data_IF_113069353386
#
_entry.id   IF_113069353386
#
_cell.length_a   1.000
_cell.length_b   1.000
_cell.length_c   1.000
_cell.angle_alpha   90.00
_cell.angle_beta   90.00
_cell.angle_gamma   90.00
#
_symmetry.space_group_name_H-M   'P 1'
#
loop_
_entity.id
_entity.type
_entity.pdbx_description
1 polymer ?
#
# COMPACT_ATOMS: atom_id res chain seq x y z
N UNK A 1 -3.99 -3.98 -1.91
CA UNK A 1 -3.40 -2.80 -1.77
C UNK A 1 -5.03 -2.56 -1.01
N UNK A 2 -4.72 -1.85 0.43
CA UNK A 2 -5.75 -1.55 0.66
C UNK A 2 -5.64 -0.47 1.33
N UNK A 3 -6.95 0.86 1.28
CA UNK A 3 -7.08 2.18 1.86
C UNK A 3 -7.86 2.13 3.31
N UNK A 4 -7.18 2.70 4.14
CA UNK A 4 -7.79 2.99 5.76
C UNK A 4 -8.48 4.50 5.68
N UNK A 5 -9.79 4.52 5.92
CA UNK A 5 -10.50 5.72 5.98
C UNK A 5 -11.79 5.36 7.39
N UNK A 6 -12.72 6.09 7.61
CA UNK A 6 -13.45 5.85 9.25
C UNK A 6 -14.45 4.95 8.47
N UNK A 7 -14.26 3.64 8.23
CA UNK A 7 -14.81 2.71 8.17
C UNK A 7 -15.99 2.66 7.01
N UNK A 8 -16.80 1.61 6.83
CA UNK A 8 -18.01 0.91 5.62
C UNK A 8 -18.98 2.26 6.08
N UNK A 9 -18.99 2.59 4.71
CA UNK A 9 -20.56 2.86 4.71
C UNK A 9 -20.14 5.02 4.91
N UNK A 10 -19.30 5.41 5.39
CA UNK A 10 -19.67 6.97 5.03
C UNK A 10 -19.46 7.36 4.22
N UNK A 11 -20.25 8.29 3.80
CA UNK A 11 -19.87 9.58 2.39
C UNK A 11 -18.94 10.54 2.79
N UNK A 12 -17.93 10.03 2.01
CA UNK A 12 -16.75 11.67 2.09
C UNK A 12 -15.80 11.34 1.08
N UNK A 13 -15.78 12.59 0.28
CA UNK A 13 -15.19 12.85 -1.20
C UNK A 13 -14.16 11.50 -1.10
N UNK A 14 -13.35 11.46 0.01
CA UNK A 14 -12.05 10.81 0.07
C UNK A 14 -12.39 9.26 -0.09
N UNK A 15 -13.56 8.68 -0.13
CA UNK A 15 -14.68 7.39 0.13
C UNK A 15 -14.47 6.98 -1.26
N UNK A 16 -15.09 8.47 -2.17
CA UNK A 16 -15.84 8.34 -3.46
C UNK A 16 -14.37 8.40 -4.20
N UNK A 17 -13.71 9.14 -4.13
CA UNK A 17 -12.05 9.30 -5.06
C UNK A 17 -11.36 7.57 -4.54
N UNK A 18 -11.10 6.86 -3.82
CA UNK A 18 -10.60 5.64 -3.26
C UNK A 18 -11.69 4.62 -4.28
N UNK A 19 -13.11 4.19 -3.95
CA UNK A 19 -13.69 3.77 -5.14
C UNK A 19 -13.59 3.50 -6.55
N UNK A 20 -13.69 5.20 -6.74
CA UNK A 20 -13.54 5.21 -8.67
C UNK A 20 -12.03 4.68 -8.94
N UNK A 21 -11.19 4.87 -8.13
CA UNK A 21 -9.66 4.72 -8.20
C UNK A 21 -9.46 2.83 -8.30
N UNK A 22 -10.33 2.29 -7.64
CA UNK A 22 -9.99 0.84 -7.60
C UNK A 22 -10.97 0.14 -8.85
N UNK A 23 -12.74 0.48 -9.37
CA UNK A 23 -12.46 0.73 -10.16
C UNK A 23 -11.78 0.55 -11.49
N UNK A 24 -11.04 1.82 -11.64
CA UNK A 24 -10.24 2.19 -12.42
C UNK A 24 -9.10 1.11 -12.64
N UNK A 25 -8.83 1.17 -11.51
CA UNK A 25 -7.63 -0.08 -11.44
C UNK A 25 -8.33 -1.46 -11.95
N UNK A 26 -9.08 -2.07 -11.44
CA UNK A 26 -9.84 -3.49 -11.86
C UNK A 26 -10.26 -3.18 -13.61
N UNK A 27 -10.06 -2.02 -14.16
CA UNK A 27 -10.71 -1.97 -15.45
C UNK A 27 -9.80 -2.39 -16.48
N UNK A 28 -8.11 -1.36 -15.74
CA UNK A 28 -7.36 -1.39 -17.11
C UNK A 28 -6.22 -2.56 -16.64
N UNK A 29 -6.38 -3.17 -15.46
CA UNK A 29 -5.59 -4.20 -14.46
C UNK A 29 -6.39 -5.13 -13.70
N UNK A 30 -6.96 -6.19 -14.64
CA UNK A 30 -8.26 -7.47 -14.06
C UNK A 30 -7.58 -8.15 -13.05
N UNK A 31 -6.27 -8.70 -13.30
CA UNK A 31 -5.29 -9.42 -12.70
C UNK A 31 -4.97 -9.35 -11.34
N UNK A 32 -5.14 -8.06 -11.16
CA UNK A 32 -4.20 -7.04 -9.67
C UNK A 32 -5.66 -7.13 -8.83
N UNK A 33 -5.19 -8.02 -7.76
CA UNK A 33 -6.26 -7.96 -6.80
C UNK A 33 -6.00 -6.66 -5.85
N UNK A 34 -7.04 -5.81 -6.07
CA UNK A 34 -7.29 -4.61 -5.14
C UNK A 34 -8.66 -4.66 -4.48
N UNK A 35 -8.69 -4.47 -3.16
CA UNK A 35 -9.67 -4.30 -2.35
C UNK A 35 -9.79 -2.70 -1.15
N UNK A 36 -10.52 -2.30 -1.09
CA UNK A 36 -10.60 -1.33 -0.23
C UNK A 36 -12.30 -0.10 -0.41
N UNK A 37 -12.78 0.62 -0.46
CA UNK A 37 -11.69 1.22 1.32
C UNK A 37 -12.15 0.32 2.58
N UNK A 38 -11.00 0.25 3.14
CA UNK A 38 -10.90 -0.27 4.37
C UNK A 38 -10.31 0.35 5.38
N UNK A 39 -9.96 -0.14 6.99
CA UNK A 39 -9.34 0.00 7.89
C UNK A 39 -7.61 -0.83 8.04
N UNK A 40 -6.48 -0.15 8.42
CA UNK A 40 -5.54 -1.35 8.53
C UNK A 40 -5.51 -2.12 9.08
N UNK A 41 -5.95 -2.62 9.63
CA UNK A 41 -6.60 -3.57 10.82
C UNK A 41 -7.09 -4.87 9.96
N UNK A 42 -8.50 -4.18 9.08
CA UNK A 42 -8.86 -5.16 8.12
C UNK A 42 -8.54 -5.49 7.13
N UNK A 43 -7.54 -4.64 6.59
CA UNK A 43 -6.37 -4.93 5.31
C UNK A 43 -5.37 -6.09 5.77
N UNK A 44 -4.75 -6.35 7.32
CA UNK A 44 -3.50 -7.12 7.69
C UNK A 44 -3.99 -8.05 8.44
N UNK A 45 -5.16 -8.34 9.14
CA UNK A 45 -5.51 -9.10 10.21
C UNK A 45 -6.53 -9.79 9.53
N UNK A 46 -6.78 -11.17 8.95
CA UNK A 46 -7.37 -12.01 8.84
C UNK A 46 -8.73 -12.04 9.32
N UNK A 47 -8.50 -12.43 11.11
CA UNK A 47 -9.22 -12.47 11.39
C UNK A 47 -10.30 -11.03 11.71
N UNK A 48 -10.13 -10.02 11.95
CA UNK A 48 -10.66 -8.46 11.75
C UNK A 48 -11.42 -8.57 10.56
N UNK A 49 -10.29 -8.88 9.36
CA UNK A 49 -11.20 -8.35 8.40
C UNK A 49 -12.35 -9.29 8.02
N UNK A 50 -12.36 -10.73 7.96
CA UNK A 50 -13.34 -11.63 7.82
C UNK A 50 -14.18 -11.40 8.18
N UNK A 51 -14.53 -10.74 9.72
CA UNK A 51 -15.60 -10.35 10.55
C UNK A 51 -15.97 -9.31 9.70
N UNK A 52 -15.45 -8.28 9.83
CA UNK A 52 -16.21 -6.69 8.84
C UNK A 52 -16.68 -7.42 7.95
N UNK A 53 -15.94 -8.22 6.70
CA UNK A 53 -16.40 -8.92 5.39
C UNK A 53 -17.59 -9.07 5.50
N UNK A 54 -18.10 -10.44 6.20
CA UNK A 54 -19.24 -11.14 6.50
C UNK A 54 -20.17 -10.00 7.56
N UNK A 55 -19.70 -9.40 7.94
CA UNK A 55 -20.58 -7.79 8.46
C UNK A 55 -21.70 -6.61 7.37
N UNK A 56 -20.46 -6.54 6.47
CA UNK A 56 -21.28 -5.63 5.37
C UNK A 56 -21.46 -6.25 3.98
N UNK A 57 -21.26 -7.60 3.87
CA UNK A 57 -21.74 -7.96 2.74
C UNK A 57 -22.55 -9.92 2.86
N UNK A 58 -23.46 -9.82 1.70
CA UNK A 58 -24.08 -10.93 1.55
C UNK A 58 -23.10 -11.98 0.72
N UNK A 59 -22.32 -11.72 0.20
CA UNK A 59 -21.03 -12.43 -0.63
C UNK A 59 -21.08 -13.09 0.43
N UNK A 60 -21.29 -14.41 -0.63
CA UNK A 60 -20.79 -15.86 -0.02
C UNK A 60 -19.04 -16.00 -0.32
N UNK A 61 -18.76 -15.19 -1.19
CA UNK A 61 -17.24 -15.16 -1.66
C UNK A 61 -16.09 -14.51 -0.62
N UNK A 62 -15.31 -15.41 -0.01
CA UNK A 62 -14.14 -15.16 0.15
C UNK A 62 -13.11 -13.70 -0.20
N UNK A 63 -12.91 -12.71 0.68
CA UNK A 63 -12.07 -11.40 0.17
C UNK A 63 -10.53 -12.42 -0.49
N UNK A 64 -10.16 -11.29 -1.38
CA UNK A 64 -8.90 -11.68 -1.92
C UNK A 64 -8.02 -11.34 -1.41
N UNK A 65 -7.72 -9.85 -0.91
CA UNK A 65 -7.27 -9.11 -0.22
C UNK A 65 -6.94 -9.12 1.39
N UNK A 66 -8.26 -8.64 1.74
CA UNK A 66 -8.73 -8.19 3.00
C UNK A 66 -8.29 -9.21 3.89
N UNK A 67 -7.15 -8.85 4.91
CA UNK A 67 -6.66 -9.74 5.52
C UNK A 67 -5.33 -10.26 5.71
N UNK A 68 -5.36 -10.08 4.06
CA UNK A 68 -3.85 -10.26 3.61
C UNK A 68 -2.87 -9.61 2.81
N UNK A 69 -3.38 -8.20 2.77
CA UNK A 69 -2.82 -7.27 1.84
C UNK A 69 -1.75 -6.91 2.23
N UNK A 70 -0.55 -6.93 1.13
CA UNK A 70 1.32 -6.75 1.10
C UNK A 70 1.37 -5.43 0.55
N UNK A 71 -0.05 -4.59 -0.21
CA UNK A 71 0.66 -3.47 -0.41
C UNK A 71 -0.64 -2.92 0.30
N UNK A 72 -0.10 -1.47 0.96
CA UNK A 72 -0.80 -0.43 1.22
C UNK A 72 -0.84 0.70 0.64
N UNK A 73 -1.97 1.17 0.07
CA UNK A 73 -2.35 2.73 -0.46
C UNK A 73 -2.61 3.94 0.88
N UNK A 74 -2.08 4.29 1.07
CA UNK A 74 -2.84 5.87 2.34
C UNK A 74 -3.08 6.66 1.29
N UNK A 75 -4.45 6.88 2.41
CA UNK A 75 -5.61 8.16 1.18
C UNK A 75 -4.04 9.69 0.66
N UNK A 76 -3.54 9.74 1.70
CA UNK A 76 -2.78 11.15 1.33
C UNK A 76 -1.29 10.70 1.52
N UNK A 77 -0.59 11.90 1.45
CA UNK A 77 0.84 11.71 2.03
C UNK A 77 0.92 11.99 3.67
N UNK A 78 -0.09 12.60 4.06
CA UNK A 78 0.14 12.83 5.55
C UNK A 78 -0.21 11.69 6.11
N UNK A 79 -0.91 10.94 5.80
CA UNK A 79 -1.01 9.03 6.50
C UNK A 79 -0.10 8.30 6.37
N UNK A 80 0.43 8.30 5.18
CA UNK A 80 1.36 7.37 4.52
C UNK A 80 2.59 7.67 5.65
N UNK A 81 2.87 9.14 5.58
CA UNK A 81 3.78 9.63 6.30
C UNK A 81 3.94 9.28 7.83
N UNK A 82 2.88 9.35 8.42
CA UNK A 82 2.76 9.09 10.16
C UNK A 82 2.77 7.71 10.00
N UNK A 83 2.42 6.68 9.40
CA UNK A 83 2.42 5.49 9.07
C UNK A 83 3.97 5.19 9.20
N UNK A 84 4.48 4.93 7.90
CA UNK A 84 6.11 4.56 8.19
C UNK A 84 6.83 4.89 9.27
N UNK A 85 6.92 6.13 9.92
CA UNK A 85 7.66 6.34 10.75
C UNK A 85 6.79 5.87 11.97
N UNK A 86 5.70 5.94 12.27
CA UNK A 86 5.54 4.70 13.25
C UNK A 86 5.58 3.20 13.33
N UNK A 87 5.77 3.00 12.20
CA UNK A 87 6.45 1.23 12.01
C UNK A 87 7.85 1.42 12.57
N UNK A 88 8.38 2.31 11.93
CA UNK A 88 9.77 2.48 11.88
C UNK A 88 10.28 2.72 13.41
N UNK A 89 9.78 3.60 14.43
CA UNK A 89 10.10 3.71 15.46
C UNK A 89 9.69 3.25 16.60
N UNK A 90 8.12 3.01 16.28
CA UNK A 90 7.76 1.91 17.70
C UNK A 90 7.56 0.23 17.00
N UNK A 91 7.42 -0.13 15.90
CA UNK A 91 7.46 -1.46 15.15
C UNK A 91 9.04 -2.05 15.04
N UNK A 92 9.93 -1.03 15.09
CA UNK A 92 10.86 -2.00 14.63
C UNK A 92 11.49 -2.45 13.18
N UNK A 93 10.41 -1.79 12.10
CA UNK A 93 10.74 -1.82 10.83
C UNK A 93 11.74 -1.15 10.00
N UNK A 94 12.15 -1.90 9.03
CA UNK A 94 13.13 -0.90 8.41
C UNK A 94 13.02 -0.40 7.16
N UNK A 95 12.86 0.99 6.84
CA UNK A 95 12.58 1.62 6.02
C UNK A 95 13.24 1.31 4.66
N UNK A 96 12.97 1.13 3.52
CA UNK A 96 13.98 1.27 2.49
C UNK A 96 13.10 2.12 1.39
N UNK A 97 13.46 2.90 1.64
CA UNK A 97 12.56 4.22 0.50
C UNK A 97 13.37 5.52 1.20
N UNK A 98 12.31 7.01 0.55
CA UNK A 98 11.41 6.63 -0.18
C UNK A 98 11.54 6.17 -1.69
N UNK A 99 10.75 5.21 -2.73
CA UNK A 99 11.11 5.16 -4.27
C UNK A 99 10.12 5.96 -4.51
N UNK A 100 10.55 6.97 -5.37
CA UNK A 100 9.63 7.98 -6.58
C UNK A 100 9.44 6.83 -7.71
N UNK A 101 7.81 6.54 -7.79
CA UNK A 101 7.43 5.88 -8.90
C UNK A 101 7.28 6.83 -10.39
N UNK A 102 6.90 6.11 -11.41
CA UNK A 102 6.86 7.45 -13.03
C UNK A 102 7.84 7.86 -13.09
N UNK A 103 8.73 7.18 -12.91
CA UNK A 103 10.30 7.96 -13.89
C UNK A 103 11.16 6.74 -14.77
N UNK A 104 11.75 7.30 -15.54
CA UNK A 104 12.01 5.98 -16.58
C UNK A 104 13.48 5.57 -16.05
N UNK A 105 14.05 5.74 -14.94
CA UNK A 105 14.81 4.96 -13.97
C UNK A 105 14.20 5.26 -12.79
N UNK A 106 15.21 4.66 -11.93
CA UNK A 106 14.72 4.48 -10.56
C UNK A 106 15.05 5.12 -9.57
N UNK A 107 14.22 6.06 -9.05
CA UNK A 107 14.63 7.80 -8.30
C UNK A 107 14.36 7.20 -6.56
N UNK A 108 15.17 7.63 -6.12
CA UNK A 108 15.65 7.75 -4.69
C UNK A 108 15.48 9.11 -3.93
N UNK A 109 14.68 9.65 -2.78
CA UNK A 109 15.67 10.37 -1.52
C UNK A 109 15.68 9.88 -0.42
N UNK A 110 16.81 10.83 0.22
CA UNK A 110 16.74 10.28 1.37
C UNK A 110 16.57 11.42 2.82
N UNK A 111 16.14 11.20 3.77
CA UNK A 111 16.07 11.64 4.41
C UNK A 111 16.82 11.95 5.68
N UNK A 112 17.20 13.36 5.78
CA UNK A 112 18.09 13.77 6.57
C UNK A 112 18.61 13.20 7.54
N UNK A 113 17.68 12.58 8.43
CA UNK A 113 18.31 12.07 9.77
C UNK A 113 18.79 10.26 9.06
N UNK A 114 18.83 10.15 8.15
CA UNK A 114 19.11 8.71 7.52
C UNK A 114 20.63 8.17 7.71
N UNK A 115 20.91 6.91 8.39
CA UNK A 115 22.05 6.57 9.10
C UNK A 115 22.88 6.20 7.56
N UNK A 116 24.02 5.58 7.53
CA UNK A 116 25.00 5.20 6.83
C UNK A 116 24.20 3.11 6.08
N UNK A 117 23.76 2.71 7.29
CA UNK A 117 22.94 1.33 6.74
C UNK A 117 21.94 1.75 5.84
N UNK A 118 21.14 2.99 6.17
CA UNK A 118 19.86 3.21 5.01
C UNK A 118 20.41 3.32 4.04
N UNK A 119 20.91 4.33 3.61
CA UNK A 119 21.87 4.72 2.66
C UNK A 119 22.33 3.36 1.48
N UNK A 120 23.28 2.52 2.39
CA UNK A 120 23.22 1.41 1.74
C UNK A 120 21.99 0.04 1.04
N UNK A 121 21.05 0.56 2.08
CA UNK A 121 19.81 -0.42 2.09
C UNK A 121 19.20 0.42 0.90
N UNK A 122 18.98 1.28 0.52
CA UNK A 122 18.51 2.10 -0.77
C UNK A 122 19.14 2.07 -2.19
N UNK A 123 20.32 2.24 -1.31
CA UNK A 123 21.25 1.80 -3.31
C UNK A 123 21.09 0.37 -3.52
N UNK A 124 20.84 -0.34 -2.59
CA UNK A 124 20.83 -1.96 -3.12
C UNK A 124 19.56 -2.31 -3.17
N UNK A 125 18.33 -1.43 -3.31
CA UNK A 125 16.86 -1.66 -3.55
C UNK A 125 17.11 -0.71 -4.54
N UNK A 126 17.51 0.19 -5.07
CA UNK A 126 17.49 0.54 -6.52
C UNK A 126 18.68 0.03 -7.76
N UNK A 127 19.44 -0.45 -7.09
CA UNK A 127 20.40 -1.53 -8.10
C UNK A 127 19.25 -2.62 -8.22
N UNK A 128 18.71 -3.15 -7.01
CA UNK A 128 17.77 -4.28 -7.85
C UNK A 128 16.94 -4.02 -8.51
N UNK A 129 15.93 -2.69 -8.56
CA UNK A 129 15.07 -2.14 -9.25
C UNK A 129 15.44 -1.90 -11.08
N UNK A 130 16.85 -1.35 -10.77
CA UNK A 130 17.63 -1.15 -12.14
C UNK A 130 17.56 -2.65 -13.02
N UNK A 131 18.14 -3.87 -11.92
CA UNK A 131 18.10 -4.94 -12.87
C UNK A 131 16.90 -5.75 -13.46
N UNK A 132 15.63 -5.80 -12.94
CA UNK A 132 14.28 -5.91 -13.08
C UNK A 132 13.90 -5.33 -14.29
N UNK A 133 13.92 -3.88 -14.26
CA UNK A 133 13.60 -3.61 -15.38
C UNK A 133 14.23 -3.35 -16.72
N UNK A 134 15.73 -4.01 -16.77
CA UNK A 134 16.22 -4.38 -17.99
C UNK A 134 15.53 -5.83 -18.44
N UNK A 135 15.67 -6.54 -17.60
CA UNK A 135 14.56 -7.72 -17.95
C UNK A 135 13.91 -8.11 -18.96
N UNK A 136 12.77 -7.00 -17.91
CA UNK A 136 11.28 -7.00 -18.79
C UNK A 136 11.39 -6.09 -20.23
N UNK A 137 12.24 -5.88 -20.49
CA UNK A 137 12.88 -5.33 -21.99
C UNK A 137 13.45 -5.77 -23.06
N UNK A 138 13.84 -7.26 -22.94
CA UNK A 138 14.32 -8.44 -23.48
C UNK A 138 13.28 -8.89 -24.09
#
# INVERSE_FOLDING_TARGET
LSFSTFGSGGRDETIELIRGAIERVRAEQPEMKIEGEMQLDEAVNREIGLKQWHSSQDSESEPEVTGRANVLICPDLNAGNILYKALEQFGGFVAAGPILQGFKAPVSDLSRGSSQSDVLLVLETMRKLVSVNQQEKE
#
